data_IF_154773000685
#
_entry.id   IF_154773000685
#
_cell.length_a   1.000
_cell.length_b   1.000
_cell.length_c   1.000
_cell.angle_alpha   90.00
_cell.angle_beta   90.00
_cell.angle_gamma   90.00
#
_symmetry.space_group_name_H-M   'P 1'
#
loop_
_entity.id
_entity.type
_entity.pdbx_description
1 polymer ?
#
# COMPACT_ATOMS: atom_id res chain seq x y z
N UNK A 1 17.30 28.43 -25.24
CA UNK A 1 17.70 28.61 -23.79
C UNK A 1 16.73 27.08 -23.33
N UNK A 2 17.76 25.85 -23.38
CA UNK A 2 17.33 24.76 -22.75
C UNK A 2 17.08 24.80 -21.22
N UNK A 3 15.80 23.74 -21.18
CA UNK A 3 15.25 23.73 -19.67
C UNK A 3 16.37 22.61 -19.40
N UNK A 4 17.08 22.74 -18.39
CA UNK A 4 17.86 22.08 -17.46
C UNK A 4 17.11 20.70 -16.54
N UNK A 5 17.34 19.84 -17.58
CA UNK A 5 16.87 18.23 -16.55
C UNK A 5 17.81 18.66 -15.47
N UNK A 6 16.75 18.95 -14.00
CA UNK A 6 17.13 18.36 -12.75
C UNK A 6 17.24 17.04 -12.54
N UNK A 7 18.45 16.15 -12.62
CA UNK A 7 18.69 15.20 -12.08
C UNK A 7 18.54 14.56 -11.02
N UNK A 8 17.44 13.06 -11.04
CA UNK A 8 17.02 12.78 -9.91
C UNK A 8 18.07 12.02 -9.12
N UNK A 9 19.52 12.50 -8.76
CA UNK A 9 20.01 12.09 -7.76
C UNK A 9 20.36 13.05 -6.79
N UNK A 10 19.75 14.77 -6.70
CA UNK A 10 19.55 15.58 -5.84
C UNK A 10 18.76 15.73 -5.25
N UNK A 11 17.51 14.91 -5.18
CA UNK A 11 16.47 15.05 -4.62
C UNK A 11 17.10 14.12 -3.13
N UNK A 12 17.93 13.07 -3.24
CA UNK A 12 18.32 12.10 -2.35
C UNK A 12 19.44 13.39 -1.04
N UNK A 13 20.23 14.50 -1.52
CA UNK A 13 20.80 15.06 -1.30
C UNK A 13 20.19 16.39 -0.53
N UNK A 14 18.78 16.56 -0.33
CA UNK A 14 18.25 17.01 0.66
C UNK A 14 17.32 16.64 1.93
N UNK A 15 17.83 15.76 2.38
CA UNK A 15 17.90 15.11 3.19
C UNK A 15 19.52 14.75 4.09
N UNK A 16 19.42 15.90 5.04
CA UNK A 16 20.52 15.33 6.23
C UNK A 16 20.36 14.06 6.98
N UNK A 17 20.83 13.20 6.18
CA UNK A 17 20.73 11.96 6.95
C UNK A 17 22.38 11.58 7.44
N UNK A 18 22.32 11.52 8.60
CA UNK A 18 23.75 11.09 8.85
C UNK A 18 24.20 9.93 8.23
N UNK A 19 25.30 9.77 8.04
CA UNK A 19 26.26 9.00 7.22
C UNK A 19 25.51 6.83 7.24
N UNK A 20 24.78 7.15 6.53
CA UNK A 20 23.86 5.92 7.29
C UNK A 20 24.61 4.74 6.73
N UNK A 21 24.56 3.62 7.36
CA UNK A 21 25.56 2.33 6.58
C UNK A 21 23.97 1.90 5.30
N UNK A 22 24.64 0.98 4.68
CA UNK A 22 23.81 0.39 3.80
C UNK A 22 23.13 -0.26 3.99
N UNK A 23 23.11 -0.97 5.36
CA UNK A 23 22.27 -1.87 5.63
C UNK A 23 21.36 -0.83 6.56
N UNK A 24 21.45 -0.10 7.26
CA UNK A 24 20.13 0.67 7.42
C UNK A 24 19.91 1.60 6.79
N UNK A 25 20.41 1.80 5.57
CA UNK A 25 19.36 2.09 4.25
C UNK A 25 18.56 1.40 3.99
N UNK A 26 19.18 0.16 3.76
CA UNK A 26 18.26 -1.04 2.99
C UNK A 26 17.37 -1.53 3.87
N UNK A 27 17.24 -1.06 5.40
CA UNK A 27 15.63 -1.56 6.54
C UNK A 27 14.78 -0.28 5.99
N UNK A 28 15.81 1.17 6.34
CA UNK A 28 14.09 2.35 5.43
C UNK A 28 14.16 2.02 4.40
N UNK A 29 14.12 1.39 3.59
CA UNK A 29 13.71 1.19 2.38
C UNK A 29 12.46 0.19 2.67
N UNK A 30 13.24 -0.98 3.40
CA UNK A 30 11.84 -2.28 3.50
C UNK A 30 10.93 -1.17 4.03
N UNK A 31 10.95 -0.18 5.26
CA UNK A 31 9.87 0.33 6.17
C UNK A 31 9.44 1.10 5.05
N UNK A 32 9.56 1.86 4.41
CA UNK A 32 9.02 2.95 3.17
C UNK A 32 8.32 2.08 1.98
N UNK A 33 8.74 0.88 1.41
CA UNK A 33 8.20 0.33 0.77
C UNK A 33 7.30 -0.67 1.51
N UNK A 34 6.78 -0.93 3.06
CA UNK A 34 6.03 -1.26 3.34
C UNK A 34 6.18 -3.08 3.59
N UNK A 35 7.69 -3.09 3.62
CA UNK A 35 7.63 -4.93 3.83
C UNK A 35 7.75 -5.58 2.78
N UNK A 36 8.44 -5.30 1.87
CA UNK A 36 8.44 -6.18 0.63
C UNK A 36 9.42 -7.68 0.96
N UNK A 37 8.34 -8.50 0.16
CA UNK A 37 10.19 -9.91 0.61
C UNK A 37 11.13 -8.91 -0.60
N UNK A 38 11.99 -10.39 -0.13
CA UNK A 38 13.35 -10.20 -0.24
C UNK A 38 13.54 -10.20 -1.93
N UNK A 39 13.27 -11.14 -2.77
CA UNK A 39 12.82 -10.78 -4.08
C UNK A 39 12.57 -10.11 -5.22
N UNK A 40 11.20 -9.47 -4.58
CA UNK A 40 10.54 -8.23 -4.93
C UNK A 40 11.63 -6.79 -4.56
N UNK A 41 12.15 -6.32 -3.47
CA UNK A 41 13.11 -6.00 -3.06
C UNK A 41 14.06 -6.01 -3.93
N UNK A 42 14.55 -7.42 -4.54
CA UNK A 42 15.98 -6.90 -5.45
C UNK A 42 15.68 -6.35 -6.49
N UNK A 43 14.22 -7.19 -7.25
CA UNK A 43 13.61 -6.31 -8.22
C UNK A 43 13.62 -5.08 -8.10
N UNK A 44 13.08 -4.63 -7.35
CA UNK A 44 13.39 -2.98 -6.97
C UNK A 44 14.47 -2.62 -7.44
N UNK A 45 15.19 -2.49 -6.87
CA UNK A 45 16.65 -2.58 -6.56
C UNK A 45 17.35 -2.29 -8.21
N UNK A 46 16.70 -3.65 -8.98
CA UNK A 46 17.74 -3.45 -10.05
C UNK A 46 16.85 -3.07 -11.17
N UNK A 47 15.44 -3.03 -10.64
CA UNK A 47 14.82 -1.88 -11.97
C UNK A 47 14.45 -0.11 -11.99
N UNK A 48 14.99 0.18 -10.48
CA UNK A 48 14.78 1.62 -10.72
C UNK A 48 16.30 2.07 -10.36
N UNK A 49 16.70 3.19 -10.85
CA UNK A 49 17.92 3.88 -10.28
C UNK A 49 18.19 4.66 -9.39
N UNK A 50 16.74 4.82 -8.77
CA UNK A 50 17.30 5.43 -7.08
C UNK A 50 17.30 4.23 -5.95
N UNK A 51 17.23 3.21 -6.32
CA UNK A 51 17.42 2.17 -5.52
C UNK A 51 18.75 1.17 -5.60
N UNK A 52 19.76 1.49 -7.27
CA UNK A 52 20.55 0.57 -7.42
C UNK A 52 21.71 0.08 -6.71
N UNK A 53 22.13 1.19 -5.50
CA UNK A 53 23.10 1.01 -4.70
C UNK A 53 22.77 0.17 -3.92
N UNK A 54 21.58 -0.52 -3.27
CA UNK A 54 21.19 -1.31 -2.66
C UNK A 54 20.79 -2.82 -2.96
N UNK A 55 20.91 -3.61 -2.10
CA UNK A 55 21.49 -4.83 -2.73
C UNK A 55 20.87 -5.70 -1.15
N UNK A 56 20.43 -6.84 -2.10
CA UNK A 56 19.43 -8.03 -1.34
C UNK A 56 20.71 -8.29 0.30
N UNK A 57 22.18 -8.55 0.12
CA UNK A 57 23.47 -8.65 1.03
C UNK A 57 23.24 -8.13 2.17
N UNK A 58 22.83 -6.54 1.94
CA UNK A 58 22.66 -6.07 3.34
C UNK A 58 21.15 -6.07 3.84
N UNK A 59 20.23 -6.61 3.45
CA UNK A 59 19.08 -7.66 4.46
C UNK A 59 19.29 -8.82 4.86
N UNK A 60 20.91 -9.55 4.19
CA UNK A 60 20.60 -10.61 4.90
C UNK A 60 21.12 -10.92 6.37
N UNK A 61 20.74 -12.34 6.70
CA UNK A 61 20.74 -12.54 8.43
C UNK A 61 19.93 -11.49 9.73
N UNK A 62 18.75 -10.43 8.85
CA UNK A 62 18.60 -9.66 9.94
C UNK A 62 16.55 -10.38 9.93
N UNK A 63 16.28 -11.20 10.92
CA UNK A 63 14.70 -11.34 11.14
C UNK A 63 13.82 -10.02 11.09
N UNK A 64 13.30 -9.55 10.03
CA UNK A 64 12.54 -8.67 9.80
C UNK A 64 11.09 -9.03 11.60
N UNK A 65 11.51 -8.70 12.45
CA UNK A 65 10.82 -8.64 14.11
C UNK A 65 9.13 -8.46 13.07
N UNK A 66 8.84 -7.17 12.72
CA UNK A 66 7.52 -6.88 12.11
C UNK A 66 6.71 -7.92 11.30
N UNK A 67 7.47 -8.47 10.23
CA UNK A 67 7.40 -9.28 9.26
C UNK A 67 7.10 -10.01 9.63
N UNK A 68 7.56 -10.94 10.71
CA UNK A 68 7.69 -12.08 11.64
C UNK A 68 6.04 -12.04 12.35
N UNK A 69 5.96 -10.72 12.68
CA UNK A 69 4.40 -10.47 13.94
C UNK A 69 3.40 -10.42 13.03
N UNK A 70 3.69 -9.84 11.89
CA UNK A 70 2.18 -9.46 11.10
C UNK A 70 2.23 -10.77 10.11
N UNK A 71 2.93 -11.91 9.91
CA UNK A 71 2.40 -13.07 9.48
C UNK A 71 1.89 -14.00 10.72
N UNK A 72 2.12 -13.60 11.86
CA UNK A 72 1.36 -14.59 12.85
C UNK A 72 -0.11 -14.76 12.81
N UNK A 73 -0.32 -15.89 13.12
CA UNK A 73 -2.10 -15.91 13.19
C UNK A 73 -2.81 -15.31 14.26
N UNK A 74 -3.84 -14.58 14.22
CA UNK A 74 -4.89 -13.71 14.58
C UNK A 74 -4.81 -12.65 16.35
N UNK A 75 -5.29 -11.62 16.13
CA UNK A 75 -6.77 -11.75 16.90
C UNK A 75 -7.80 -11.49 15.91
N UNK A 76 -9.04 -11.74 16.81
CA UNK A 76 -9.59 -11.64 15.63
C UNK A 76 -10.32 -10.00 14.90
N UNK A 77 -11.52 -10.12 14.33
CA UNK A 77 -11.45 -8.57 13.61
C UNK A 77 -13.20 -8.40 13.92
N UNK A 78 -13.64 -7.42 14.16
CA UNK A 78 -15.24 -7.09 13.89
C UNK A 78 -15.64 -7.06 13.18
N UNK A 79 -17.05 -7.47 12.81
CA UNK A 79 -17.67 -7.68 12.23
C UNK A 79 -18.46 -6.70 11.59
N UNK A 80 -18.11 -5.22 11.59
CA UNK A 80 -18.43 -4.25 11.21
C UNK A 80 -18.68 -3.56 10.00
N UNK A 81 -17.02 -4.07 8.88
CA UNK A 81 -16.72 -3.72 7.96
C UNK A 81 -17.32 -4.12 6.58
N UNK A 82 -18.99 -4.14 6.82
CA UNK A 82 -19.02 -4.67 5.63
C UNK A 82 -19.88 -3.20 4.37
N UNK A 83 -20.34 -2.69 5.32
CA UNK A 83 -20.68 -1.17 4.34
C UNK A 83 -19.99 -0.21 3.54
N UNK A 84 -18.95 -0.80 3.13
CA UNK A 84 -17.53 0.09 2.72
C UNK A 84 -17.99 -0.47 1.08
N UNK A 85 -17.88 -1.76 0.61
CA UNK A 85 -18.15 -2.10 -0.61
C UNK A 85 -18.67 -1.63 -1.72
N UNK A 86 -19.81 -0.98 -1.32
CA UNK A 86 -21.06 -0.21 -2.59
C UNK A 86 -20.54 1.14 -3.32
N UNK A 87 -19.43 1.56 -2.55
CA UNK A 87 -18.71 2.97 -3.35
C UNK A 87 -17.77 2.01 -4.35
N UNK A 88 -16.74 1.10 -4.53
CA UNK A 88 -15.47 1.06 -4.49
C UNK A 88 -15.58 0.61 -6.49
N UNK A 89 -16.54 0.05 -6.71
CA UNK A 89 -16.53 -0.32 -8.54
C UNK A 89 -16.44 0.88 -9.27
N UNK A 90 -16.53 2.27 -8.87
CA UNK A 90 -16.91 3.69 -9.81
C UNK A 90 -14.80 3.68 -9.14
N UNK A 91 -14.22 3.53 -8.56
CA UNK A 91 -13.20 3.82 -7.82
C UNK A 91 -11.91 2.75 -8.31
N UNK A 92 -12.33 2.52 -9.18
CA UNK A 92 -11.18 1.27 -10.24
C UNK A 92 -10.91 2.23 -11.22
N UNK A 93 -9.58 3.87 -10.71
CA UNK A 93 -9.24 4.87 -11.28
C UNK A 93 -8.44 4.52 -12.24
N UNK A 94 -7.81 3.66 -12.76
CA UNK A 94 -6.89 2.95 -13.92
C UNK A 94 -7.33 1.88 -14.61
N UNK A 95 -8.58 1.41 -14.90
CA UNK A 95 -9.04 1.02 -16.11
C UNK A 95 -10.43 1.01 -16.40
N UNK A 96 -10.56 1.36 -17.29
CA UNK A 96 -12.28 1.35 -17.78
C UNK A 96 -12.82 0.06 -17.36
N UNK A 97 -14.05 0.31 -16.44
CA UNK A 97 -14.38 -0.64 -16.02
C UNK A 97 -15.19 -1.36 -17.27
N UNK A 98 -15.11 -0.82 -18.41
CA UNK A 98 -15.49 -2.02 -19.76
C UNK A 98 -14.47 -3.12 -20.08
N UNK A 99 -13.16 -2.73 -19.13
CA UNK A 99 -11.92 -3.71 -20.02
C UNK A 99 -12.03 -5.06 -18.66
N UNK A 100 -12.61 -4.82 -18.22
CA UNK A 100 -12.76 -6.56 -17.06
C UNK A 100 -13.92 -6.84 -17.92
N UNK A 101 -13.31 -8.24 -18.45
CA UNK A 101 -14.39 -9.11 -19.04
C UNK A 101 -15.42 -10.21 -18.38
N UNK A 102 -14.64 -10.66 -17.44
CA UNK A 102 -15.34 -11.67 -16.27
C UNK A 102 -15.12 -11.30 -14.72
N UNK A 103 -15.61 -10.96 -13.79
CA UNK A 103 -15.48 -11.03 -12.65
C UNK A 103 -15.85 -12.19 -11.83
N UNK A 104 -14.93 -13.17 -11.59
CA UNK A 104 -14.84 -14.32 -10.66
C UNK A 104 -15.55 -13.96 -8.97
N UNK A 105 -16.61 -14.49 -8.18
CA UNK A 105 -16.87 -14.57 -6.73
C UNK A 105 -17.43 -15.52 -6.18
N UNK A 106 -16.95 -15.82 -5.40
CA UNK A 106 -18.10 -16.84 -4.17
C UNK A 106 -19.31 -16.68 -4.68
N UNK A 107 -20.02 -18.07 -4.38
CA UNK A 107 -21.64 -17.82 -4.31
C UNK A 107 -22.57 -17.27 -2.85
N UNK A 108 -22.35 -16.18 -2.16
CA UNK A 108 -22.70 -15.69 -1.52
C UNK A 108 -24.31 -14.73 -2.29
N UNK A 109 -25.15 -14.76 -1.57
CA UNK A 109 -26.15 -13.99 -2.49
C UNK A 109 -26.06 -12.55 -2.49
N UNK A 110 -25.18 -11.89 -1.65
CA UNK A 110 -24.66 -10.39 -1.92
C UNK A 110 -24.02 -10.49 -3.72
N UNK A 111 -23.00 -11.24 -3.96
CA UNK A 111 -22.53 -11.11 -5.17
C UNK A 111 -23.20 -11.51 -6.39
N UNK A 112 -24.58 -12.09 -5.77
CA UNK A 112 -25.13 -12.54 -7.18
C UNK A 112 -25.83 -11.52 -7.39
N UNK A 113 -26.55 -10.44 -6.34
CA UNK A 113 -27.25 -9.09 -6.29
C UNK A 113 -26.11 -8.07 -7.23
N UNK A 114 -25.17 -7.65 -6.33
CA UNK A 114 -23.75 -7.35 -7.37
C UNK A 114 -23.56 -8.01 -8.74
N UNK A 115 -23.53 -8.94 -9.29
CA UNK A 115 -23.54 -9.21 -10.64
C UNK A 115 -24.99 -9.01 -11.73
N UNK A 116 -26.05 -8.96 -11.11
CA UNK A 116 -27.38 -8.45 -11.76
C UNK A 116 -27.00 -6.71 -12.17
N UNK A 117 -25.72 -5.92 -11.69
CA UNK A 117 -25.78 -4.91 -11.86
C UNK A 117 -24.33 -4.61 -12.43
N UNK A 118 -23.64 -5.17 -12.39
CA UNK A 118 -22.53 -5.13 -13.20
C UNK A 118 -22.22 -5.47 -14.61
N UNK A 119 -23.01 -6.70 -14.92
CA UNK A 119 -23.43 -7.13 -15.99
C UNK A 119 -23.85 -5.89 -16.88
N UNK A 120 -25.01 -5.65 -17.01
CA UNK A 120 -25.39 -3.97 -17.69
C UNK A 120 -24.78 -2.71 -17.71
N UNK A 121 -24.39 -2.49 -16.48
CA UNK A 121 -23.67 -1.25 -16.23
C UNK A 121 -22.40 -1.17 -16.95
N UNK A 122 -21.88 -2.18 -16.90
CA UNK A 122 -20.13 -2.37 -17.32
C UNK A 122 -19.79 -3.38 -18.38
N UNK A 123 -20.44 -4.52 -18.97
CA UNK A 123 -20.61 -5.41 -19.65
C UNK A 123 -19.46 -6.47 -19.36
N UNK A 124 -19.81 -6.50 -18.00
CA UNK A 124 -18.96 -7.87 -17.21
C UNK A 124 -19.38 -8.79 -17.27
N UNK A 125 -19.30 -10.01 -17.52
CA UNK A 125 -19.77 -11.14 -17.12
C UNK A 125 -19.15 -12.00 -15.50
N UNK A 126 -20.22 -12.01 -14.88
CA UNK A 126 -20.25 -12.74 -13.91
C UNK A 126 -20.18 -14.24 -13.07
N UNK A 127 -19.20 -15.01 -13.02
CA UNK A 127 -18.86 -16.09 -12.89
C UNK A 127 -18.74 -16.45 -11.19
N UNK A 128 -19.58 -17.77 -11.06
CA UNK A 128 -19.21 -18.03 -9.07
C UNK A 128 -19.06 -18.92 -8.94
N UNK A 129 -18.10 -19.05 -8.46
CA UNK A 129 -17.57 -20.74 -7.56
C UNK A 129 -18.75 -21.81 -7.28
N UNK A 130 -18.04 -22.98 -7.61
CA UNK A 130 -18.78 -24.28 -6.88
C UNK A 130 -19.02 -23.84 -5.51
N UNK A 131 -20.17 -24.14 -4.85
CA UNK A 131 -20.03 -24.63 -3.11
C UNK A 131 -18.86 -25.89 -3.22
N UNK A 132 -18.83 -25.29 -2.02
CA UNK A 132 -17.45 -26.08 -1.18
C UNK A 132 -15.99 -26.29 -2.12
N UNK A 133 -15.78 -25.24 -3.08
CA UNK A 133 -14.27 -25.21 -4.21
C UNK A 133 -13.78 -24.14 -3.40
N UNK A 134 -13.06 -24.38 -2.43
CA UNK A 134 -12.62 -22.60 -1.89
C UNK A 134 -11.59 -22.76 -2.53
N UNK A 135 -10.88 -23.47 -3.45
CA UNK A 135 -9.48 -23.68 -4.18
C UNK A 135 -9.92 -22.61 -5.82
N UNK A 136 -11.18 -22.28 -5.95
CA UNK A 136 -11.57 -21.59 -7.26
C UNK A 136 -11.60 -20.16 -6.70
N UNK A 137 -10.96 -19.38 -5.38
CA UNK A 137 -11.05 -18.21 -5.30
C UNK A 137 -9.77 -17.84 -4.84
N UNK A 138 -8.36 -19.01 -4.26
CA UNK A 138 -7.53 -19.02 -3.96
C UNK A 138 -6.85 -17.88 -4.68
N UNK A 139 -7.01 -17.25 -5.60
CA UNK A 139 -5.78 -16.12 -6.24
C UNK A 139 -6.28 -14.87 -5.46
N UNK A 140 -7.68 -14.63 -5.27
CA UNK A 140 -8.22 -13.59 -4.71
C UNK A 140 -7.77 -13.19 -2.62
N UNK A 141 -8.22 -14.65 -2.40
CA UNK A 141 -8.04 -14.89 -0.99
C UNK A 141 -6.33 -14.89 -0.85
N UNK A 142 -5.70 -15.23 -1.74
CA UNK A 142 -3.98 -15.22 -1.63
C UNK A 142 -3.45 -13.64 -1.68
N UNK A 143 -4.23 -12.44 -2.38
CA UNK A 143 -3.80 -11.42 -2.42
C UNK A 143 -4.48 -10.45 -1.43
N UNK A 144 -5.70 -11.02 -0.95
CA UNK A 144 -6.31 -9.98 0.04
C UNK A 144 -5.43 -10.56 1.56
N UNK A 145 -4.54 -11.40 1.36
CA UNK A 145 -3.70 -11.98 2.72
C UNK A 145 -2.80 -11.37 2.53
N UNK A 146 -1.88 -11.10 1.91
CA UNK A 146 -0.78 -10.03 1.37
C UNK A 146 -0.82 -9.26 1.40
N UNK A 147 -2.07 -8.43 1.33
CA UNK A 147 -2.30 -7.00 1.49
C UNK A 147 -2.91 -6.64 3.43
N UNK A 148 -3.43 -7.62 3.82
CA UNK A 148 -3.87 -7.54 5.29
C UNK A 148 -2.40 -7.59 6.22
N UNK A 149 -1.29 -9.01 5.37
CA UNK A 149 -0.28 -8.48 6.16
C UNK A 149 0.49 -7.22 6.22
N UNK A 150 0.35 -6.67 4.66
CA UNK A 150 1.49 -5.58 4.59
C UNK A 150 0.99 -4.46 5.20
N UNK A 151 -0.60 -4.44 5.27
CA UNK A 151 -1.39 -3.15 6.46
C UNK A 151 -0.54 -3.61 7.93
N UNK A 152 -0.71 -4.87 8.20
CA UNK A 152 -0.42 -5.37 9.42
C UNK A 152 0.79 -5.03 9.85
N UNK A 153 1.80 -5.03 9.30
CA UNK A 153 3.32 -4.83 9.34
C UNK A 153 3.36 -3.45 9.77
N UNK A 154 2.84 -2.32 8.45
CA UNK A 154 2.74 -1.03 8.49
C UNK A 154 2.54 -0.85 10.22
N UNK A 155 1.27 -1.31 10.26
CA UNK A 155 0.38 -0.69 11.94
C UNK A 155 1.34 -0.68 12.64
N UNK A 156 1.92 -1.73 13.24
CA UNK A 156 3.39 -2.10 13.84
C UNK A 156 4.24 -1.34 13.83
N UNK A 157 5.01 -1.50 12.41
CA UNK A 157 6.02 -0.63 12.39
C UNK A 157 6.16 0.54 12.93
N UNK A 158 4.74 1.62 12.41
CA UNK A 158 4.84 3.15 13.29
C UNK A 158 4.04 2.86 14.53
N UNK A 159 3.97 1.68 15.11
CA UNK A 159 3.17 1.51 16.54
C UNK A 159 1.63 2.64 16.63
N UNK A 160 1.57 2.18 15.42
CA UNK A 160 -0.02 3.16 14.84
C UNK A 160 -1.33 2.57 15.80
N UNK A 161 -2.21 3.20 16.30
CA UNK A 161 -3.96 2.44 16.41
C UNK A 161 -4.24 1.78 15.50
N UNK A 162 -5.13 0.92 15.90
CA UNK A 162 -5.43 -0.07 15.02
C UNK A 162 -6.78 0.84 14.12
N UNK A 163 -7.37 2.03 14.66
CA UNK A 163 -8.58 2.36 13.76
C UNK A 163 -8.05 3.01 12.48
N UNK A 164 -6.69 2.96 12.23
CA UNK A 164 -6.24 3.81 10.97
C UNK A 164 -5.98 2.59 9.78
N UNK A 165 -6.55 1.61 10.44
CA UNK A 165 -6.48 0.61 9.21
C UNK A 165 -6.76 0.64 8.17
N UNK A 166 -7.85 0.84 7.66
CA UNK A 166 -8.21 1.46 6.37
C UNK A 166 -7.17 1.87 5.28
N UNK A 167 -6.69 3.09 5.89
CA UNK A 167 -5.72 4.13 5.44
C UNK A 167 -4.22 3.10 5.22
N UNK A 168 -4.35 2.32 6.01
CA UNK A 168 -2.74 1.70 5.90
C UNK A 168 -3.43 0.40 4.76
N UNK A 169 -4.26 -0.04 4.75
CA UNK A 169 -5.23 -1.11 3.64
C UNK A 169 -4.88 -0.58 2.58
N UNK A 170 -5.07 1.05 2.05
CA UNK A 170 -5.12 1.53 1.11
C UNK A 170 -3.70 1.61 0.56
N UNK A 171 -3.26 2.00 1.64
CA UNK A 171 -1.46 2.83 1.12
C UNK A 171 -0.53 1.06 0.91
N UNK A 172 -0.84 0.01 1.30
CA UNK A 172 -0.56 -1.38 1.45
C UNK A 172 -1.28 -1.41 0.03
N UNK A 173 -2.39 -1.47 -0.50
CA UNK A 173 -2.59 -1.98 -1.94
C UNK A 173 -2.02 -1.27 -2.98
N UNK A 174 -1.20 0.31 -2.96
CA UNK A 174 -0.77 0.91 -3.70
C UNK A 174 0.48 0.50 -3.78
N UNK A 175 1.51 0.40 -2.59
CA UNK A 175 2.70 0.10 -2.10
C UNK A 175 3.03 -1.53 -3.23
N UNK A 176 1.77 -2.62 -3.28
CA UNK A 176 1.81 -3.73 -3.72
C UNK A 176 1.70 -3.44 -5.23
N UNK A 177 0.89 -2.59 -6.05
CA UNK A 177 0.49 -2.57 -7.25
C UNK A 177 1.33 -1.40 -7.94
N UNK A 178 2.77 -0.66 -7.21
CA UNK A 178 3.75 -0.39 -7.66
C UNK A 178 5.15 -1.29 -7.16
N UNK A 179 4.99 -2.46 -6.71
CA UNK A 179 5.93 -3.56 -6.64
C UNK A 179 5.78 -4.40 -7.70
N UNK A 180 7.41 -4.94 -7.77
CA UNK A 180 7.35 -6.26 -8.91
C UNK A 180 6.85 -7.40 -8.10
N UNK A 181 6.41 -8.30 -9.23
CA UNK A 181 5.53 -9.59 -8.79
C UNK A 181 5.99 -10.50 -9.49
N UNK A 182 6.43 -11.45 -9.39
CA UNK A 182 6.69 -12.90 -10.10
C UNK A 182 5.77 -13.25 -11.03
N UNK A 183 4.46 -13.01 -10.71
CA UNK A 183 3.41 -13.37 -11.49
C UNK A 183 3.87 -12.42 -12.88
N UNK A 184 3.99 -11.59 -13.13
CA UNK A 184 4.32 -10.78 -13.98
C UNK A 184 5.86 -10.74 -14.28
N UNK A 185 6.01 -11.60 -14.23
CA UNK A 185 7.68 -11.88 -14.74
C UNK A 185 8.83 -11.04 -14.56
N UNK A 186 8.91 -10.23 -12.97
CA UNK A 186 9.21 -9.35 -12.25
C UNK A 186 9.07 -7.73 -12.73
N UNK A 187 7.26 -7.63 -13.03
CA UNK A 187 7.15 -5.98 -13.66
C UNK A 187 6.00 -5.79 -12.59
N UNK A 188 6.18 -4.75 -12.14
CA UNK A 188 4.93 -4.07 -11.21
C UNK A 188 3.42 -4.14 -11.99
N UNK A 189 2.29 -4.76 -11.55
CA UNK A 189 1.12 -4.71 -11.61
C UNK A 189 0.69 -3.23 -12.23
N UNK A 190 1.38 -2.26 -11.68
CA UNK A 190 0.93 -0.74 -12.02
C UNK A 190 1.81 -0.35 -13.85
N UNK A 191 3.04 -1.04 -13.66
CA UNK A 191 3.21 -0.71 -15.24
C UNK A 191 3.20 -1.73 -16.50
N UNK A 192 2.65 -3.01 -16.06
CA UNK A 192 1.76 -3.66 -16.81
C UNK A 192 0.90 -2.60 -17.61
N UNK A 193 -0.30 -2.09 -16.50
CA UNK A 193 -1.37 -1.36 -17.16
C UNK A 193 -1.10 0.20 -17.61
N UNK A 194 0.12 0.59 -16.83
CA UNK A 194 0.41 2.25 -16.87
C UNK A 194 1.13 2.12 -18.43
N UNK A 195 1.83 1.14 -18.27
CA UNK A 195 3.45 1.08 -19.53
C UNK A 195 4.46 1.81 -18.78
N UNK A 196 4.41 2.41 -17.42
CA UNK A 196 5.33 3.40 -17.26
C UNK A 196 5.87 2.40 -15.78
N UNK A 197 6.94 3.14 -15.08
CA UNK A 197 7.21 2.99 -13.80
C UNK A 197 6.69 4.10 -12.80
N UNK A 198 6.41 3.69 -11.50
CA UNK A 198 6.29 4.79 -10.88
C UNK A 198 7.32 5.44 -9.73
N UNK A 199 7.64 6.71 -9.91
CA UNK A 199 8.21 7.08 -9.42
C UNK A 199 8.53 6.76 -7.81
N UNK A 200 9.76 6.53 -7.23
CA UNK A 200 9.81 6.36 -5.57
C UNK A 200 10.21 7.17 -4.74
N UNK A 201 10.63 8.73 -5.19
CA UNK A 201 11.26 9.31 -4.26
C UNK A 201 10.23 10.14 -3.49
N UNK A 202 8.82 9.96 -3.56
CA UNK A 202 7.37 10.26 -2.58
C UNK A 202 7.41 9.73 -2.07
N UNK A 203 7.49 8.30 -1.68
CA UNK A 203 7.50 6.95 -1.22
C UNK A 203 7.84 7.14 0.53
N UNK A 204 7.06 7.58 1.24
CA UNK A 204 7.32 7.75 2.47
C UNK A 204 7.15 6.40 3.93
N UNK A 205 6.87 6.20 4.88
CA UNK A 205 6.63 5.28 5.80
C UNK A 205 5.61 5.87 6.10
N UNK A 206 4.79 4.62 6.27
CA UNK A 206 3.36 5.09 7.07
C UNK A 206 3.36 5.38 8.23
N UNK A 207 2.48 6.41 8.63
CA UNK A 207 3.08 7.02 10.15
C UNK A 207 3.97 7.54 10.26
N UNK A 208 5.03 8.23 9.12
CA UNK A 208 5.44 9.38 9.35
C UNK A 208 5.03 10.83 9.87
N UNK A 209 5.58 11.11 10.50
CA UNK A 209 5.50 12.92 10.69
C UNK A 209 5.10 13.84 9.47
N UNK A 210 3.88 14.18 9.78
CA UNK A 210 3.60 15.03 8.74
C UNK A 210 3.54 16.67 9.08
N UNK A 211 3.71 17.67 8.93
CA UNK A 211 3.56 19.59 8.98
C UNK A 211 2.14 19.41 7.78
N UNK A 212 1.27 19.74 8.65
CA UNK A 212 -0.30 20.49 7.91
C UNK A 212 0.01 22.21 7.90
N UNK A 213 0.54 22.87 6.64
CA UNK A 213 0.26 24.62 6.60
C UNK A 213 -1.37 24.49 6.61
N UNK A 214 -1.45 25.46 8.38
CA UNK A 214 -2.75 26.03 8.21
C UNK A 214 -2.79 27.24 7.75
N UNK A 215 -3.58 27.56 7.45
CA UNK A 215 -3.65 29.36 6.66
C UNK A 215 -4.43 30.12 8.21
N UNK A 216 -3.65 31.41 8.08
CA UNK A 216 -3.85 32.11 9.57
C UNK A 216 -5.43 31.98 9.62
N UNK A 217 -6.40 32.42 8.81
CA UNK A 217 -7.65 32.35 8.75
C UNK A 217 -8.60 31.68 9.24
N UNK A 218 -8.75 30.55 9.24
CA UNK A 218 -9.14 29.04 9.98
C UNK A 218 -8.71 29.11 11.29
N UNK A 219 -7.56 29.33 11.48
CA UNK A 219 -7.46 29.38 12.99
C UNK A 219 -8.43 30.29 13.80
N UNK A 220 -9.29 31.24 13.40
CA UNK A 220 -9.53 32.25 14.01
C UNK A 220 -11.30 31.77 13.93
N UNK A 221 -11.66 30.77 13.54
CA UNK A 221 -13.09 29.96 13.11
C UNK A 221 -13.14 28.94 14.08
N UNK A 222 -11.68 28.28 14.53
CA UNK A 222 -11.75 27.05 15.76
C UNK A 222 -12.08 27.80 17.42
N UNK A 223 -13.49 27.14 18.17
CA UNK A 223 -13.68 28.23 19.27
C UNK A 223 -11.84 27.56 20.18
N UNK A 224 -12.19 28.40 21.08
CA UNK A 224 -10.67 28.52 21.85
C UNK A 224 -11.38 27.29 22.82
N UNK A 225 -10.07 26.26 22.67
CA UNK A 225 -9.61 25.17 23.83
C UNK A 225 -10.22 25.44 25.02
N UNK A 226 -11.39 24.44 25.72
CA UNK A 226 -12.07 24.54 26.74
C UNK A 226 -10.27 24.31 27.85
N UNK A 227 -10.09 25.21 28.68
CA UNK A 227 -9.46 24.74 29.40
C UNK A 227 -9.25 24.01 30.39
N UNK A 228 -8.51 22.84 30.76
CA UNK A 228 -8.61 21.56 31.31
C UNK A 228 -8.31 20.51 31.14
N UNK A 229 -7.54 19.77 29.79
CA UNK A 229 -6.35 19.14 29.66
C UNK A 229 -4.97 19.92 29.18
N UNK A 230 -3.85 19.12 30.30
CA UNK A 230 -2.42 19.61 30.21
C UNK A 230 -1.99 19.24 28.91
N UNK A 231 -1.90 20.40 27.75
CA UNK A 231 -0.51 20.44 26.72
C UNK A 231 1.08 21.08 26.91
N UNK A 232 1.29 19.79 27.71
CA UNK A 232 2.78 20.00 27.71
C UNK A 232 3.52 20.22 26.54
N UNK A 233 4.14 21.41 26.53
CA UNK A 233 4.92 21.59 25.10
C UNK A 233 6.77 21.07 25.90
N UNK A 234 7.19 20.85 24.92
CA UNK A 234 8.93 20.37 25.18
C UNK A 234 9.74 22.04 25.33
N UNK A 235 10.68 21.43 26.67
CA UNK A 235 11.88 22.01 26.97
C UNK A 235 12.72 21.50 26.47
#
# INVERSE_FOLDING_TARGET
MTPQLFHPIALLASWRTPKLSRASLARLWQRLLGHPGVDAFNQMTNTNPELMFLKSKHLRGQLCETCAYAKSKRSPFDSSAMSIFKHDVSELRHSSPMDIGTLQSDNPKEYEKLGHIIKPKYNTQVAFSNAYSPQQNAVAERRLGIVVQKMRAMLIEGALPKFLWALALDYASWLINISPSASNKGVSPYHVVVKRHSSLGHIKTFGCTAFVHIQRAIIQARPPCRQGHVCDSPT
#
